data_IF_649201712581
#
_entry.id   IF_649201712581
#
_cell.length_a   1.000
_cell.length_b   1.000
_cell.length_c   1.000
_cell.angle_alpha   90.00
_cell.angle_beta   90.00
_cell.angle_gamma   90.00
#
_symmetry.space_group_name_H-M   'P 1'
#
loop_
_entity.id
_entity.type
_entity.pdbx_description
1 polymer ?
#
# COMPACT_ATOMS: atom_id res chain seq x y z
N UNK A 1 -8.38 -31.38 0.42
CA UNK A 1 -9.28 -30.15 0.21
C UNK A 1 -8.59 -30.06 -0.97
N UNK A 2 -9.53 -29.10 -1.68
CA UNK A 2 -8.80 -28.36 -2.92
C UNK A 2 -8.55 -27.04 -2.32
N UNK A 3 -7.48 -26.27 -2.78
CA UNK A 3 -7.41 -25.11 -2.20
C UNK A 3 -7.98 -24.40 -3.94
N UNK A 4 -8.64 -23.30 -3.32
CA UNK A 4 -9.69 -22.49 -4.26
C UNK A 4 -8.55 -21.04 -4.57
N UNK A 5 -8.24 -21.05 -5.91
CA UNK A 5 -7.39 -19.96 -6.00
C UNK A 5 -8.09 -18.54 -5.77
N UNK A 6 -7.17 -17.45 -5.39
CA UNK A 6 -8.07 -16.04 -4.85
C UNK A 6 -8.08 -15.04 -5.68
N UNK A 7 -8.95 -14.81 -6.30
CA UNK A 7 -8.95 -13.84 -7.69
C UNK A 7 -9.39 -12.42 -6.70
N UNK A 8 -7.94 -11.81 -6.92
CA UNK A 8 -7.82 -10.77 -6.44
C UNK A 8 -8.47 -9.39 -6.89
N UNK A 9 -9.17 -9.15 -8.07
CA UNK A 9 -9.93 -8.23 -8.86
C UNK A 9 -11.40 -8.86 -8.47
N UNK A 10 -11.87 -9.91 -8.16
CA UNK A 10 -13.05 -10.42 -7.74
C UNK A 10 -13.46 -10.14 -6.02
N UNK A 11 -12.15 -9.66 -5.58
CA UNK A 11 -12.00 -9.42 -3.98
C UNK A 11 -12.17 -7.56 -4.05
N UNK A 12 -11.72 -7.54 -4.79
CA UNK A 12 -11.36 -5.66 -4.71
C UNK A 12 -12.74 -4.94 -5.42
N UNK A 13 -13.54 -5.80 -6.28
CA UNK A 13 -14.77 -5.26 -6.91
C UNK A 13 -15.72 -5.38 -5.18
N UNK A 14 -16.06 -6.27 -4.65
CA UNK A 14 -16.20 -5.87 -3.13
C UNK A 14 -15.77 -4.56 -2.22
N UNK A 15 -14.94 -4.36 -2.26
CA UNK A 15 -14.23 -3.44 -1.53
C UNK A 15 -14.77 -1.86 -1.96
N UNK A 16 -15.79 -1.27 -1.05
CA UNK A 16 -15.97 0.23 -1.12
C UNK A 16 -15.16 1.50 -0.69
N UNK A 17 -14.85 1.25 0.54
CA UNK A 17 -13.77 1.99 1.30
C UNK A 17 -12.43 2.30 1.16
N UNK A 18 -11.95 3.27 1.12
CA UNK A 18 -11.03 3.64 0.67
C UNK A 18 -10.00 3.65 2.59
N UNK A 19 -8.68 3.46 2.32
CA UNK A 19 -8.05 3.22 3.77
C UNK A 19 -8.50 2.42 4.57
N UNK A 20 -9.05 0.93 4.26
CA UNK A 20 -9.85 0.21 5.02
C UNK A 20 -8.96 -1.28 4.59
N UNK A 21 -8.14 -1.42 5.19
CA UNK A 21 -7.46 -3.03 4.79
C UNK A 21 -8.10 -3.98 5.12
N UNK A 22 -8.63 -5.13 4.01
CA UNK A 22 -9.38 -6.01 3.98
C UNK A 22 -8.11 -7.39 4.28
N UNK A 23 -8.25 -8.35 5.25
CA UNK A 23 -7.52 -9.74 5.18
C UNK A 23 -8.37 -10.53 4.26
N UNK A 24 -7.90 -11.19 3.23
CA UNK A 24 -8.40 -11.70 2.74
C UNK A 24 -7.81 -13.14 2.25
N UNK A 25 -6.39 -13.32 3.26
CA UNK A 25 -5.91 -15.04 2.92
C UNK A 25 -5.09 -14.46 4.62
N UNK A 26 -4.40 -15.70 5.08
CA UNK A 26 -3.72 -16.13 6.48
C UNK A 26 -2.78 -17.27 5.85
N UNK A 27 -1.17 -16.73 6.11
CA UNK A 27 -0.44 -17.97 5.80
C UNK A 27 0.03 -18.10 7.11
N UNK A 28 0.20 -18.95 8.00
CA UNK A 28 0.56 -19.12 9.06
C UNK A 28 0.35 -17.98 10.05
N UNK A 29 1.18 -17.18 10.06
CA UNK A 29 1.30 -15.90 11.23
C UNK A 29 0.97 -14.60 10.43
N UNK A 30 1.45 -14.89 9.06
CA UNK A 30 0.97 -13.59 8.16
C UNK A 30 -0.04 -13.43 7.28
N UNK A 31 -0.57 -12.23 7.21
CA UNK A 31 -1.97 -11.68 6.26
C UNK A 31 -2.10 -10.84 5.09
N UNK A 32 -2.64 -11.57 4.19
CA UNK A 32 -2.69 -11.13 2.98
C UNK A 32 -4.18 -9.81 2.78
N UNK A 33 -3.56 -8.45 3.12
CA UNK A 33 -4.37 -7.75 2.69
C UNK A 33 -4.58 -6.94 1.38
N UNK A 34 -5.79 -6.20 1.35
CA UNK A 34 -6.32 -5.67 0.22
C UNK A 34 -6.99 -4.24 1.01
N UNK A 35 -6.29 -3.15 0.22
CA UNK A 35 -6.63 -1.85 0.75
C UNK A 35 -6.67 -0.94 -1.02
N UNK A 36 -7.61 -0.38 -0.45
CA UNK A 36 -7.59 1.06 -1.57
C UNK A 36 -6.39 2.29 -1.13
N UNK A 37 -5.73 2.94 -1.60
CA UNK A 37 -5.30 4.01 -1.22
C UNK A 37 -5.89 5.10 -2.10
N UNK A 38 -5.87 6.18 -1.52
CA UNK A 38 -5.67 7.79 -2.40
C UNK A 38 -5.50 8.76 -1.46
N UNK A 39 -4.43 9.64 -1.75
CA UNK A 39 -3.32 10.23 -1.26
C UNK A 39 -2.53 10.30 -0.49
N UNK A 40 -2.66 11.00 0.75
CA UNK A 40 -1.63 10.71 1.55
C UNK A 40 -1.74 9.73 2.73
N UNK A 41 -1.21 8.78 3.65
CA UNK A 41 -0.62 8.15 4.31
C UNK A 41 0.05 9.01 5.64
N UNK A 42 -0.88 8.43 7.02
CA UNK A 42 0.01 8.80 8.28
C UNK A 42 1.46 7.89 8.54
N UNK A 43 2.44 8.93 8.80
CA UNK A 43 3.74 8.38 8.95
C UNK A 43 3.88 7.05 10.28
N UNK A 44 4.21 6.12 9.79
CA UNK A 44 4.42 4.39 10.45
C UNK A 44 5.34 3.94 10.52
N UNK A 45 5.80 3.17 11.29
CA UNK A 45 6.80 2.10 11.37
C UNK A 45 6.43 0.87 12.21
N UNK A 46 6.98 -0.13 11.69
CA UNK A 46 7.12 -1.68 11.90
C UNK A 46 8.14 -1.93 12.81
N UNK A 47 8.33 -2.32 13.75
CA UNK A 47 9.63 -2.52 14.38
C UNK A 47 10.21 -4.10 14.33
N UNK A 48 9.64 -4.82 14.22
CA UNK A 48 9.31 -6.15 14.46
C UNK A 48 8.82 -6.86 13.25
N UNK A 49 8.51 -6.31 12.02
CA UNK A 49 7.79 -6.90 10.86
C UNK A 49 8.27 -6.08 9.34
N UNK A 50 8.54 -6.70 8.51
CA UNK A 50 8.61 -6.61 7.14
C UNK A 50 7.28 -6.29 6.61
N UNK A 51 7.03 -5.27 5.64
CA UNK A 51 5.88 -5.26 5.24
C UNK A 51 6.01 -4.62 3.42
N UNK A 52 5.21 -6.10 2.85
CA UNK A 52 5.39 -5.80 1.58
C UNK A 52 4.21 -5.63 0.81
N UNK A 53 4.78 -4.20 -0.31
CA UNK A 53 3.63 -3.66 -1.41
C UNK A 53 3.42 -4.37 -2.32
N UNK A 54 2.05 -4.49 -2.82
CA UNK A 54 2.02 -5.10 -4.14
C UNK A 54 0.96 -4.48 -5.50
N UNK A 55 1.58 -3.14 -6.41
CA UNK A 55 0.35 -2.60 -6.89
C UNK A 55 -0.22 -3.58 -7.79
N UNK A 56 -1.43 -3.48 -7.52
CA UNK A 56 -2.95 -4.00 -8.51
C UNK A 56 -2.86 -3.16 -9.81
N UNK A 57 -3.12 -2.13 -9.41
CA UNK A 57 -3.80 -1.08 -10.12
C UNK A 57 -3.54 0.13 -9.42
N UNK A 58 -3.44 1.47 -10.12
CA UNK A 58 -2.68 2.41 -10.24
C UNK A 58 -0.90 2.75 -10.04
N UNK A 59 -0.48 3.67 -9.15
CA UNK A 59 0.64 3.97 -8.83
C UNK A 59 0.31 4.46 -7.23
N UNK A 60 1.90 3.93 -6.86
CA UNK A 60 1.85 3.96 -5.12
C UNK A 60 3.46 4.84 -5.03
N UNK A 61 3.47 5.45 -4.23
CA UNK A 61 5.24 5.86 -3.82
C UNK A 61 5.01 6.00 -2.62
N UNK A 62 6.40 5.54 -1.92
CA UNK A 62 7.11 5.42 -0.35
C UNK A 62 7.87 6.16 -0.12
N UNK A 63 7.28 7.33 0.75
CA UNK A 63 8.33 8.13 0.85
C UNK A 63 9.32 7.07 2.15
N UNK A 64 10.73 7.39 2.31
CA UNK A 64 11.60 7.04 3.46
C UNK A 64 12.48 8.55 4.18
N UNK A 65 12.08 8.19 5.17
CA UNK A 65 12.87 9.61 6.04
C UNK A 65 14.26 9.61 5.99
N UNK A 66 14.22 11.39 5.29
CA UNK A 66 16.09 11.31 5.03
C UNK A 66 16.48 10.80 3.90
N UNK A 67 15.61 10.23 2.97
CA UNK A 67 15.63 9.53 1.26
C UNK A 67 14.78 10.86 0.53
N UNK A 68 15.37 11.38 -0.91
CA UNK A 68 14.77 12.08 -1.45
C UNK A 68 14.22 10.78 -2.88
N UNK A 69 12.91 10.84 -2.61
CA UNK A 69 11.78 9.79 -3.60
C UNK A 69 11.33 10.71 -4.37
N UNK A 70 12.06 10.85 -5.74
CA UNK A 70 11.33 11.67 -6.44
C UNK A 70 11.24 11.26 -8.17
N UNK A 71 11.87 9.43 -8.21
CA UNK A 71 11.64 8.89 -9.29
C UNK A 71 12.50 9.59 -10.34
N UNK A 72 12.44 9.46 -11.68
CA UNK A 72 12.95 10.46 -12.55
C UNK A 72 11.90 11.64 -13.06
N UNK A 73 11.13 11.91 -12.54
CA UNK A 73 9.83 12.74 -12.87
C UNK A 73 9.81 13.77 -11.65
N UNK A 74 10.37 15.08 -12.06
CA UNK A 74 10.08 16.38 -11.60
C UNK A 74 8.88 17.24 -11.47
N UNK A 75 7.60 17.12 -10.76
CA UNK A 75 6.22 17.50 -10.39
C UNK A 75 6.24 18.51 -9.59
N UNK A 76 5.12 19.91 -9.98
CA UNK A 76 4.93 20.49 -8.59
C UNK A 76 4.01 19.43 -7.49
N UNK A 77 3.92 18.10 -7.11
CA UNK A 77 3.62 17.55 -6.43
C UNK A 77 4.86 17.31 -5.65
N UNK A 78 5.89 17.47 -6.25
CA UNK A 78 7.08 16.65 -5.69
C UNK A 78 7.85 17.34 -4.36
N UNK A 79 7.62 17.24 -3.38
CA UNK A 79 7.69 17.71 -1.72
C UNK A 79 9.46 17.98 -1.91
N UNK A 80 9.70 18.94 -1.37
CA UNK A 80 10.83 18.97 -1.19
C UNK A 80 11.28 18.44 0.42
N UNK A 81 12.14 17.73 0.87
CA UNK A 81 12.68 16.63 1.61
C UNK A 81 12.39 17.78 3.33
N UNK A 82 11.27 17.15 4.22
CA UNK A 82 11.05 18.59 5.19
C UNK A 82 10.03 19.50 4.97
N UNK A 83 9.13 19.21 3.87
CA UNK A 83 8.68 20.14 3.68
C UNK A 83 7.17 19.89 3.46
N UNK A 84 6.19 19.81 4.20
CA UNK A 84 4.85 19.62 4.21
C UNK A 84 3.98 20.89 3.58
N UNK A 85 2.87 20.46 2.86
CA UNK A 85 1.50 21.26 2.36
C UNK A 85 0.73 20.52 2.66
#
# INVERSE_FOLDING_TARGET
>A
MSASPINLLDKFSKLSQQWSPKVIAEMNDYQFKLAKIENEFTWHSHANTDEVFLVIKGEMSIELRGVINTGENSSVLTAENDVWI
#
